data_IF_899747073424
#
_entry.id   IF_899747073424
#
_cell.length_a   1.000
_cell.length_b   1.000
_cell.length_c   1.000
_cell.angle_alpha   90.00
_cell.angle_beta   90.00
_cell.angle_gamma   90.00
#
_symmetry.space_group_name_H-M   'P 1'
#
loop_
_entity.id
_entity.type
_entity.pdbx_description
1 polymer ?
#
# COMPACT_ATOMS: atom_id res chain seq x y z
N UNK A 1 4.77 -12.96 -18.75
CA UNK A 1 6.25 -11.65 -18.92
C UNK A 1 6.80 -12.07 -17.65
N UNK A 2 6.39 -11.56 -16.31
CA UNK A 2 6.93 -11.37 -14.97
C UNK A 2 7.61 -12.77 -14.79
N UNK A 3 6.49 -13.65 -14.48
CA UNK A 3 6.57 -14.81 -14.53
C UNK A 3 8.12 -15.67 -14.81
N UNK A 4 8.09 -15.35 -15.69
CA UNK A 4 9.54 -15.72 -16.09
C UNK A 4 10.72 -15.29 -16.11
N UNK A 5 10.40 -13.94 -16.38
CA UNK A 5 11.43 -12.62 -15.87
C UNK A 5 12.23 -12.91 -14.40
N UNK A 6 10.95 -13.23 -13.17
CA UNK A 6 11.37 -13.50 -12.07
C UNK A 6 12.24 -15.64 -12.29
N UNK A 7 11.95 -16.17 -12.79
CA UNK A 7 12.27 -17.77 -13.08
C UNK A 7 13.47 -18.06 -13.49
N UNK A 8 14.15 -16.48 -14.05
CA UNK A 8 15.55 -16.87 -14.34
C UNK A 8 16.96 -16.78 -13.71
N UNK A 9 17.51 -17.58 -13.28
CA UNK A 9 18.70 -17.58 -12.57
C UNK A 9 19.07 -16.11 -12.32
N UNK A 10 19.40 -15.27 -13.18
CA UNK A 10 19.71 -14.24 -13.10
C UNK A 10 18.80 -12.96 -11.78
N UNK A 11 17.45 -13.36 -11.76
CA UNK A 11 16.67 -12.46 -10.74
C UNK A 11 16.99 -13.26 -9.24
N UNK A 12 17.99 -14.28 -9.07
CA UNK A 12 17.95 -15.02 -8.00
C UNK A 12 19.03 -14.59 -7.28
N UNK A 13 19.51 -15.19 -5.87
CA UNK A 13 20.11 -15.59 -5.06
C UNK A 13 21.22 -16.03 -5.59
N UNK A 14 22.30 -17.04 -6.04
CA UNK A 14 23.05 -17.90 -6.27
C UNK A 14 22.90 -19.44 -5.01
N UNK A 15 22.26 -19.15 -3.46
CA UNK A 15 22.05 -19.96 -2.03
C UNK A 15 20.51 -20.02 -2.42
N UNK A 16 19.60 -19.10 -3.17
CA UNK A 16 18.77 -19.20 -3.39
C UNK A 16 17.95 -20.72 -3.03
N UNK A 17 16.17 -20.90 -2.05
CA UNK A 17 15.91 -22.02 -2.13
C UNK A 17 15.57 -22.66 -3.32
N UNK A 18 15.08 -23.57 -3.54
CA UNK A 18 14.87 -24.45 -4.75
C UNK A 18 13.48 -23.87 -4.65
N UNK A 19 13.14 -23.65 -5.92
CA UNK A 19 12.09 -23.17 -6.22
C UNK A 19 11.58 -23.58 -7.66
N UNK A 20 10.19 -24.06 -8.01
CA UNK A 20 9.33 -24.27 -8.54
C UNK A 20 9.34 -23.01 -9.57
N UNK A 21 8.82 -23.14 -10.97
CA UNK A 21 8.44 -22.02 -11.77
C UNK A 21 6.88 -21.71 -11.40
N UNK A 22 6.26 -23.00 -10.85
CA UNK A 22 5.06 -22.20 -10.47
C UNK A 22 4.69 -21.63 -9.12
N UNK A 23 5.54 -21.71 -8.16
CA UNK A 23 6.42 -20.97 -7.10
C UNK A 23 6.32 -19.47 -7.52
N UNK A 24 7.51 -18.97 -8.75
CA UNK A 24 7.07 -17.84 -9.21
C UNK A 24 6.32 -17.45 -9.78
N UNK A 25 5.39 -18.20 -10.66
CA UNK A 25 3.75 -17.51 -10.90
C UNK A 25 2.97 -17.65 -10.49
N UNK A 26 3.10 -18.05 -8.70
CA UNK A 26 2.15 -17.92 -7.54
C UNK A 26 2.69 -16.28 -7.08
N UNK A 27 4.28 -15.88 -7.08
CA UNK A 27 4.21 -14.35 -6.19
C UNK A 27 4.19 -13.94 -7.78
N UNK A 28 4.57 -13.94 -8.51
CA UNK A 28 3.99 -12.58 -9.65
C UNK A 28 2.62 -12.66 -9.91
N UNK A 29 1.64 -13.07 -9.51
CA UNK A 29 0.62 -13.25 -9.85
C UNK A 29 -0.08 -12.43 -8.86
N UNK A 30 0.60 -12.92 -7.16
CA UNK A 30 0.13 -12.07 -6.10
C UNK A 30 0.69 -10.85 -6.20
N UNK A 31 1.52 -10.23 -6.36
CA UNK A 31 2.52 -9.12 -6.59
C UNK A 31 1.47 -8.09 -7.78
N UNK A 32 1.16 -8.65 -9.03
CA UNK A 32 0.26 -8.12 -9.74
C UNK A 32 -1.23 -7.72 -9.30
N UNK A 33 -1.59 -8.77 -8.70
CA UNK A 33 -2.87 -9.18 -7.92
C UNK A 33 -3.50 -8.24 -6.57
N UNK A 34 -2.30 -8.02 -6.08
CA UNK A 34 -1.85 -7.42 -4.53
C UNK A 34 -2.23 -8.17 -3.45
N UNK A 35 -1.76 -9.30 -3.96
CA UNK A 35 -2.48 -10.55 -2.48
C UNK A 35 -1.98 -10.32 -1.17
N UNK A 36 -0.66 -10.49 -1.46
CA UNK A 36 0.28 -10.39 -0.16
C UNK A 36 0.64 -11.79 0.11
N UNK A 37 0.49 -12.55 -0.68
CA UNK A 37 0.92 -14.01 -0.28
C UNK A 37 1.91 -14.32 -1.04
N UNK A 38 2.89 -14.98 -0.29
CA UNK A 38 3.61 -15.53 -0.74
C UNK A 38 4.46 -17.31 -0.52
N UNK A 39 4.71 -17.53 -1.56
CA UNK A 39 5.25 -19.34 -1.50
C UNK A 39 6.88 -18.93 -1.01
N UNK A 40 7.71 -18.06 -1.30
CA UNK A 40 8.96 -17.92 -1.13
C UNK A 40 9.36 -16.49 -0.89
N UNK A 41 9.64 -16.12 0.41
CA UNK A 41 10.06 -14.87 0.62
C UNK A 41 10.65 -14.01 -0.18
N UNK A 42 10.44 -12.92 -0.93
CA UNK A 42 11.07 -12.07 -1.96
C UNK A 42 12.42 -12.06 -1.44
N UNK A 43 13.13 -11.69 -0.17
CA UNK A 43 14.25 -11.60 0.73
C UNK A 43 15.26 -12.72 0.90
N UNK A 44 14.74 -14.23 0.42
CA UNK A 44 15.40 -15.12 -0.05
C UNK A 44 15.43 -15.61 -1.27
N UNK A 45 14.60 -15.62 -1.69
CA UNK A 45 14.75 -15.82 -3.34
C UNK A 45 15.11 -15.19 -4.33
N UNK A 46 14.76 -13.68 -4.07
CA UNK A 46 15.09 -13.02 -5.45
C UNK A 46 16.54 -11.89 -4.51
N UNK A 47 17.19 -11.56 -5.86
CA UNK A 47 17.93 -10.92 -5.68
C UNK A 47 17.97 -9.08 -6.26
N UNK A 48 18.88 -8.59 -6.18
CA UNK A 48 18.51 -7.19 -6.15
C UNK A 48 17.59 -6.74 -7.57
N UNK A 49 18.11 -7.20 -8.48
CA UNK A 49 17.71 -7.36 -9.69
C UNK A 49 15.81 -8.26 -9.98
N UNK A 50 15.91 -9.27 -9.33
CA UNK A 50 14.61 -9.94 -8.70
C UNK A 50 13.35 -8.85 -8.04
N UNK A 51 13.98 -8.30 -7.20
CA UNK A 51 13.42 -7.63 -5.69
C UNK A 51 12.87 -6.22 -6.91
N UNK A 52 14.13 -5.37 -8.25
CA UNK A 52 13.23 -4.31 -8.76
C UNK A 52 11.98 -4.79 -9.77
N UNK A 53 12.15 -6.04 -10.13
CA UNK A 53 10.91 -6.68 -11.03
C UNK A 53 10.10 -7.04 -10.37
N UNK A 54 9.93 -7.10 -8.90
CA UNK A 54 8.98 -7.25 -7.94
C UNK A 54 8.34 -5.98 -7.66
N UNK A 55 9.17 -4.59 -7.55
CA UNK A 55 8.56 -3.36 -7.01
C UNK A 55 7.82 -3.45 -8.53
N UNK A 56 8.30 -3.05 -9.82
CA UNK A 56 7.28 -2.90 -10.94
C UNK A 56 6.05 -4.00 -11.16
N UNK A 57 6.00 -5.11 -10.73
CA UNK A 57 4.93 -5.76 -10.90
C UNK A 57 4.01 -5.16 -10.08
N UNK A 58 4.52 -5.30 -8.84
CA UNK A 58 3.27 -4.60 -8.05
C UNK A 58 3.39 -3.28 -8.12
N UNK A 59 3.57 -2.66 -8.74
CA UNK A 59 3.38 -0.88 -8.76
C UNK A 59 2.75 -1.06 -10.26
N UNK A 60 2.97 -2.32 -11.31
CA UNK A 60 1.76 -2.35 -11.96
C UNK A 60 0.31 -3.20 -11.85
N UNK A 61 0.55 -3.65 -10.41
CA UNK A 61 -1.11 -4.30 -9.66
C UNK A 61 -1.94 -2.95 -9.37
N UNK A 62 -0.87 -2.13 -8.47
CA UNK A 62 -1.31 -1.38 -7.56
C UNK A 62 -1.70 0.23 -8.13
N UNK A 63 -1.30 0.28 -9.43
CA UNK A 63 -1.47 1.67 -10.19
C UNK A 63 -2.90 1.24 -11.21
N UNK A 64 -3.65 -0.09 -11.10
CA UNK A 64 -4.29 -0.73 -12.43
C UNK A 64 -3.55 -1.37 -13.68
N UNK A 65 -3.68 -1.99 -13.85
CA UNK A 65 -3.40 -2.67 -15.19
C UNK A 65 -4.02 -1.64 -16.43
N UNK A 66 -4.96 -1.14 -16.19
CA UNK A 66 -5.79 -0.29 -17.36
C UNK A 66 -5.14 0.99 -17.23
N UNK A 67 -4.85 1.19 -16.30
CA UNK A 67 -4.08 2.91 -16.17
C UNK A 67 -2.63 3.32 -16.48
N UNK A 68 -1.98 1.96 -16.35
CA UNK A 68 -0.78 1.32 -17.16
C UNK A 68 -0.67 1.59 -19.02
N UNK A 69 -1.45 0.58 -19.22
CA UNK A 69 -2.19 0.48 -20.57
C UNK A 69 -2.28 2.15 -20.98
N UNK A 70 -3.51 2.62 -20.65
CA UNK A 70 -3.60 4.14 -20.95
C UNK A 70 -2.87 5.07 -20.96
N UNK A 71 -1.87 5.00 -20.03
CA UNK A 71 -0.96 5.86 -19.69
C UNK A 71 0.46 5.56 -20.99
N UNK A 72 0.76 4.15 -21.72
CA UNK A 72 1.62 3.80 -22.46
C UNK A 72 1.05 4.29 -23.83
N UNK A 73 -0.32 4.38 -24.19
CA UNK A 73 -0.64 4.28 -25.26
C UNK A 73 -1.21 5.92 -25.73
N UNK A 74 -1.15 6.63 -24.65
CA UNK A 74 -1.17 7.99 -25.11
C UNK A 74 0.83 8.24 -24.79
N UNK A 75 1.15 8.06 -24.53
CA UNK A 75 2.38 8.11 -24.49
C UNK A 75 3.21 7.37 -26.09
N UNK A 76 2.86 6.59 -26.65
CA UNK A 76 3.41 5.88 -27.88
C UNK A 76 2.61 6.59 -28.58
N UNK A 77 1.49 6.35 -28.99
CA UNK A 77 0.46 6.57 -30.40
C UNK A 77 -0.27 8.13 -30.01
N UNK A 78 -0.48 8.72 -29.03
CA UNK A 78 -1.07 10.02 -29.42
C UNK A 78 -2.68 10.21 -29.24
N UNK A 79 -3.14 9.28 -29.91
CA UNK A 79 -4.74 8.88 -29.85
C UNK A 79 -5.30 7.26 -29.25
N UNK A 80 -5.97 7.32 -28.80
CA UNK A 80 -6.48 6.35 -27.93
C UNK A 80 -8.15 6.19 -29.23
N UNK A 81 -7.98 4.20 -29.22
CA UNK A 81 -9.26 3.99 -30.11
C UNK A 81 -10.47 4.53 -29.17
N UNK A 82 -11.55 4.67 -29.69
CA UNK A 82 -12.95 5.08 -29.07
C UNK A 82 -13.15 4.12 -28.48
N UNK A 83 -12.90 2.65 -28.73
CA UNK A 83 -13.42 1.55 -27.65
C UNK A 83 -12.39 1.54 -26.70
N UNK A 84 -10.78 1.53 -26.73
CA UNK A 84 -10.41 1.72 -25.65
C UNK A 84 -10.67 3.29 -24.37
N UNK A 85 -11.28 4.40 -25.60
CA UNK A 85 -11.44 5.33 -24.41
C UNK A 85 -12.40 5.41 -23.17
N UNK A 86 -13.95 4.32 -23.98
CA UNK A 86 -15.30 3.52 -23.12
C UNK A 86 -14.94 2.79 -22.13
N UNK A 87 -13.98 1.67 -22.05
CA UNK A 87 -12.85 1.23 -21.01
C UNK A 87 -12.43 1.69 -20.25
N UNK A 88 -11.55 2.75 -20.55
CA UNK A 88 -10.84 3.37 -19.43
C UNK A 88 -11.57 4.60 -18.68
N UNK A 89 -12.79 5.03 -19.35
CA UNK A 89 -13.66 5.94 -18.60
C UNK A 89 -14.24 4.87 -17.95
N UNK A 90 -14.68 3.67 -17.89
CA UNK A 90 -15.76 3.09 -16.54
C UNK A 90 -15.03 2.60 -15.89
N UNK A 91 -13.70 2.12 -16.29
CA UNK A 91 -12.61 1.52 -15.11
C UNK A 91 -12.09 2.64 -14.37
N UNK A 92 -12.78 3.54 -14.46
CA UNK A 92 -11.44 5.35 -13.65
C UNK A 92 -13.11 6.21 -13.60
N UNK A 93 -14.00 6.03 -13.65
CA UNK A 93 -15.53 6.73 -13.07
C UNK A 93 -15.26 7.94 -13.33
N UNK A 94 -14.84 8.22 -14.63
CA UNK A 94 -15.18 9.94 -14.94
C UNK A 94 -15.79 10.12 -16.54
N UNK A 95 -17.06 10.72 -16.57
CA UNK A 95 -17.30 11.33 -17.33
C UNK A 95 -16.76 12.52 -18.41
N UNK A 96 -15.66 12.32 -18.98
CA UNK A 96 -15.33 13.42 -19.77
C UNK A 96 -13.89 13.05 -20.49
N UNK A 97 -14.10 12.67 -21.66
CA UNK A 97 -12.61 12.30 -22.44
C UNK A 97 -11.99 13.63 -22.40
N UNK A 98 -12.24 14.78 -22.36
CA UNK A 98 -10.55 15.80 -22.84
C UNK A 98 -9.90 15.73 -21.74
N UNK A 99 -9.71 15.43 -20.52
CA UNK A 99 -8.95 15.51 -19.13
C UNK A 99 -7.95 14.59 -18.68
N UNK A 100 -8.73 13.24 -19.25
CA UNK A 100 -7.40 11.33 -19.32
C UNK A 100 -6.45 11.45 -19.07
N UNK A 101 -6.00 12.34 -19.87
CA UNK A 101 -4.01 12.13 -19.92
C UNK A 101 -4.05 12.98 -18.91
N UNK A 102 -4.33 14.34 -18.72
CA UNK A 102 -3.78 15.07 -18.04
C UNK A 102 -4.68 14.57 -15.77
N UNK A 103 -5.39 13.53 -16.15
CA UNK A 103 -6.01 13.16 -14.80
C UNK A 103 -4.32 11.55 -15.01
N UNK A 104 -4.27 10.77 -15.79
CA UNK A 104 -3.36 9.80 -15.29
C UNK A 104 -1.86 10.55 -15.08
N UNK A 105 -1.76 11.21 -15.60
CA UNK A 105 -0.30 12.38 -15.63
C UNK A 105 -0.40 12.89 -13.87
N UNK A 106 -1.59 13.61 -13.39
CA UNK A 106 -1.43 13.61 -11.92
C UNK A 106 -1.60 11.98 -11.27
N UNK A 107 -2.16 11.49 -11.48
CA UNK A 107 -2.25 10.12 -10.61
C UNK A 107 -0.91 9.54 -10.26
N UNK A 108 0.25 9.55 -11.24
CA UNK A 108 1.43 9.08 -11.52
C UNK A 108 2.25 10.16 -10.57
N UNK A 109 2.13 11.61 -10.56
CA UNK A 109 2.75 12.28 -9.74
C UNK A 109 2.35 12.49 -8.40
N UNK A 110 0.93 12.31 -7.80
CA UNK A 110 0.50 11.87 -6.65
C UNK A 110 1.64 10.83 -5.93
N UNK A 111 1.21 9.79 -6.67
CA UNK A 111 1.76 8.24 -6.42
C UNK A 111 3.43 8.19 -5.76
N UNK A 112 4.08 8.59 -7.04
CA UNK A 112 5.47 8.87 -7.05
C UNK A 112 5.90 9.61 -5.97
N UNK A 113 4.97 11.28 -5.25
CA UNK A 113 5.24 11.93 -4.66
C UNK A 113 5.19 11.16 -3.30
N UNK A 114 4.32 10.83 -3.32
CA UNK A 114 4.23 10.25 -1.54
C UNK A 114 4.86 8.82 -1.25
N UNK A 115 5.08 8.34 -2.55
CA UNK A 115 6.30 7.25 -2.01
C UNK A 115 7.38 7.68 -2.08
N UNK A 116 8.17 8.53 -2.70
CA UNK A 116 9.27 9.26 -2.14
C UNK A 116 9.08 9.69 -1.05
N UNK A 117 8.27 10.52 -0.72
CA UNK A 117 8.05 11.14 0.60
C UNK A 117 8.36 10.34 1.59
N UNK A 118 7.12 8.91 1.56
CA UNK A 118 7.57 8.40 3.00
C UNK A 118 8.46 7.21 2.79
N UNK A 119 9.24 6.76 1.86
CA UNK A 119 10.91 6.03 1.04
C UNK A 119 11.58 6.72 2.41
N UNK A 120 11.48 8.56 2.19
CA UNK A 120 13.01 9.31 2.92
C UNK A 120 12.23 9.09 4.14
N UNK A 121 10.87 9.37 4.91
CA UNK A 121 10.93 8.82 6.24
C UNK A 121 11.27 7.66 6.68
N UNK A 122 11.28 6.69 5.89
CA UNK A 122 12.02 5.11 6.17
C UNK A 122 12.90 5.10 6.38
N UNK A 123 13.97 5.92 5.53
CA UNK A 123 15.32 5.70 5.25
C UNK A 123 15.60 6.67 6.79
N UNK A 124 15.21 7.33 7.56
CA UNK A 124 15.79 7.82 8.78
C UNK A 124 16.10 6.57 9.65
N UNK A 125 15.21 5.42 9.49
CA UNK A 125 15.35 4.27 10.33
C UNK A 125 15.94 3.56 9.99
N UNK A 126 16.22 3.04 8.02
CA UNK A 126 16.83 1.91 7.39
C UNK A 126 18.22 2.03 7.26
N UNK A 127 18.38 3.45 6.85
CA UNK A 127 19.65 3.92 6.90
C UNK A 127 20.73 3.94 7.70
N UNK A 128 20.50 3.59 9.39
CA UNK A 128 21.72 3.61 10.28
C UNK A 128 21.57 2.05 10.62
N UNK A 129 20.30 1.03 10.06
CA UNK A 129 20.20 -0.22 10.12
C UNK A 129 20.90 -1.10 9.51
N UNK A 130 21.21 -0.64 8.08
CA UNK A 130 21.30 -1.64 6.98
C UNK A 130 22.64 -0.95 5.97
N UNK A 131 22.85 0.41 6.51
CA UNK A 131 23.93 1.13 5.79
C UNK A 131 22.97 1.84 4.63
N UNK A 132 24.10 2.71 3.74
CA UNK A 132 23.17 3.54 2.77
C UNK A 132 22.55 2.71 1.78
N UNK A 133 23.35 2.09 0.97
CA UNK A 133 23.08 1.25 -0.03
C UNK A 133 21.57 0.56 0.27
N UNK A 134 21.26 -0.69 0.89
CA UNK A 134 20.43 -1.83 1.48
C UNK A 134 19.40 -1.10 2.11
N UNK A 135 20.02 0.66 2.82
CA UNK A 135 18.84 1.17 3.36
C UNK A 135 17.63 2.01 2.99
N UNK A 136 18.33 2.70 1.67
CA UNK A 136 17.69 3.41 0.73
C UNK A 136 16.55 2.13 0.03
N UNK A 137 17.35 1.44 -0.71
CA UNK A 137 16.66 0.39 -1.41
C UNK A 137 15.56 -0.65 -0.72
N UNK A 138 15.58 -1.02 0.72
CA UNK A 138 14.51 -1.20 1.23
C UNK A 138 13.58 -0.26 1.85
N UNK A 139 14.08 0.46 2.13
CA UNK A 139 12.98 1.91 2.46
C UNK A 139 11.86 1.75 0.95
N UNK A 140 12.53 2.30 -0.20
CA UNK A 140 11.70 2.02 -1.58
C UNK A 140 11.23 1.01 -1.46
N UNK A 141 11.49 -0.11 -1.55
CA UNK A 141 10.83 -1.56 -1.56
C UNK A 141 9.90 -1.48 -0.42
N UNK A 142 10.11 -1.47 0.21
CA UNK A 142 8.60 -0.88 1.14
C UNK A 142 7.99 0.33 0.86
N UNK A 143 8.26 1.05 0.67
CA UNK A 143 7.17 2.55 0.18
C UNK A 143 6.66 1.51 -0.78
N UNK A 144 6.98 1.13 -1.85
CA UNK A 144 6.13 0.72 -3.13
C UNK A 144 4.98 -0.58 -3.00
N UNK A 145 5.51 -0.97 -2.07
CA UNK A 145 4.87 -2.58 -1.45
C UNK A 145 3.70 -1.93 -0.58
N UNK A 146 3.97 -0.83 0.63
CA UNK A 146 3.00 -0.71 1.48
C UNK A 146 1.67 0.50 0.75
N UNK A 147 2.05 1.26 -0.29
CA UNK A 147 1.36 2.22 -1.45
C UNK A 147 0.52 1.22 -1.91
N UNK A 148 1.15 0.46 -2.56
CA UNK A 148 0.39 -0.77 -3.69
C UNK A 148 -0.71 -1.17 -2.75
N UNK A 149 -0.33 -1.44 -1.67
CA UNK A 149 -1.51 -2.52 -0.23
C UNK A 149 -0.51 -4.31 -1.21
N UNK A 150 0.39 -3.68 -1.34
CA UNK A 150 1.19 -5.40 -1.78
C UNK A 150 1.15 -6.56 -0.80
N UNK A 151 1.96 -5.88 0.18
CA UNK A 151 2.43 -6.82 1.35
C UNK A 151 3.51 -7.42 1.56
N UNK A 152 4.11 -7.15 0.04
CA UNK A 152 5.45 -7.69 0.47
C UNK A 152 6.13 -6.83 0.83
N UNK A 153 7.48 -7.31 1.49
CA UNK A 153 8.63 -6.66 2.49
C UNK A 153 10.09 -8.08 1.70
N UNK A 154 11.14 -7.05 1.78
CA UNK A 154 12.66 -7.53 1.86
C UNK A 154 13.06 -7.75 3.05
N UNK A 155 12.59 -7.39 4.32
CA UNK A 155 13.16 -7.55 5.51
C UNK A 155 13.42 -8.95 6.20
N UNK A 156 12.82 -9.97 5.72
CA UNK A 156 12.73 -10.97 5.79
C UNK A 156 11.71 -11.98 6.37
N UNK A 157 11.35 -12.80 7.52
CA UNK A 157 10.45 -14.21 6.97
C UNK A 157 9.05 -13.91 7.83
N UNK A 158 9.58 -12.70 8.91
CA UNK A 158 8.50 -12.03 9.47
C UNK A 158 7.87 -10.82 9.41
N UNK A 159 7.48 -10.40 8.33
CA UNK A 159 6.71 -9.17 7.86
C UNK A 159 7.57 -7.96 8.76
N UNK A 160 6.75 -7.02 9.26
CA UNK A 160 7.10 -6.11 10.17
C UNK A 160 7.01 -6.47 11.48
N UNK A 161 6.64 -7.49 11.94
CA UNK A 161 6.87 -8.01 13.16
C UNK A 161 8.20 -7.36 14.09
N UNK A 162 9.70 -7.52 13.37
CA UNK A 162 10.84 -7.19 14.45
C UNK A 162 10.74 -5.42 14.60
N UNK A 163 9.56 -4.74 13.81
CA UNK A 163 9.44 -3.25 13.74
C UNK A 163 8.03 -2.89 14.61
N UNK A 164 7.46 -3.80 15.50
CA UNK A 164 5.80 -3.91 15.95
C UNK A 164 6.18 -2.48 16.94
N UNK A 165 7.20 -2.28 17.41
CA UNK A 165 7.23 -0.69 18.27
C UNK A 165 7.84 0.09 17.98
N UNK A 166 8.20 -0.34 16.60
CA UNK A 166 8.67 1.42 15.90
C UNK A 166 7.92 2.30 15.53
N UNK A 167 7.94 3.47 16.15
CA UNK A 167 6.66 4.44 15.46
C UNK A 167 6.60 5.11 14.43
N UNK A 168 8.16 5.14 13.62
CA UNK A 168 8.24 5.66 12.40
C UNK A 168 8.00 4.88 11.31
N UNK A 169 8.50 3.71 11.64
CA UNK A 169 7.93 2.45 10.51
C UNK A 169 6.70 2.47 10.50
N UNK A 170 5.96 2.15 11.67
CA UNK A 170 4.53 1.46 11.63
C UNK A 170 3.73 3.10 10.79
N UNK A 171 4.35 4.50 11.25
CA UNK A 171 3.66 5.53 10.94
C UNK A 171 3.50 5.76 9.19
N UNK A 172 4.49 5.91 9.17
CA UNK A 172 5.00 5.70 7.43
C UNK A 172 4.34 4.71 6.75
N UNK A 173 4.37 3.45 6.90
CA UNK A 173 3.59 2.43 6.11
C UNK A 173 2.48 2.13 6.44
N UNK A 174 2.04 2.55 7.68
CA UNK A 174 0.18 2.79 7.89
C UNK A 174 -0.68 4.18 6.55
N UNK A 175 0.75 5.23 6.86
CA UNK A 175 0.20 6.11 5.77
C UNK A 175 0.13 6.08 4.61
N UNK A 176 1.14 5.27 4.07
CA UNK A 176 1.71 4.97 2.85
C UNK A 176 0.19 3.65 2.19
N UNK A 177 -0.18 2.40 3.14
CA UNK A 177 -1.49 1.83 3.05
C UNK A 177 -2.26 2.81 2.95
N UNK A 178 -2.68 3.50 4.11
CA UNK A 178 -4.31 4.60 3.60
C UNK A 178 -4.49 4.93 2.44
N UNK A 179 -3.09 5.81 2.09
CA UNK A 179 -2.94 6.97 1.13
C UNK A 179 -3.54 5.77 -0.42
N UNK A 180 -2.87 4.80 -0.47
CA UNK A 180 -3.29 3.62 -1.34
C UNK A 180 -4.55 3.58 -2.02
N UNK A 181 -5.07 3.00 0.06
CA UNK A 181 -6.44 2.56 -0.35
C UNK A 181 -7.75 3.55 -0.21
N UNK A 182 -7.54 4.86 -0.41
CA UNK A 182 -8.57 5.91 -0.34
C UNK A 182 -9.08 6.32 -1.78
N UNK A 183 -8.16 5.86 -2.91
CA UNK A 183 -8.46 6.09 -4.45
C UNK A 183 -7.83 7.48 -4.46
N UNK A 184 -7.66 7.62 -5.95
CA UNK A 184 -7.07 8.57 -6.51
C UNK A 184 -8.08 9.92 -6.79
N UNK A 185 -9.46 9.71 -6.36
CA UNK A 185 -10.49 10.76 -6.92
C UNK A 185 -10.56 11.46 -5.24
N UNK A 186 -9.96 10.71 -3.89
CA UNK A 186 -10.07 11.59 -2.83
C UNK A 186 -8.81 12.69 -2.96
N UNK A 187 -7.94 11.76 -3.40
CA UNK A 187 -6.42 12.42 -3.18
C UNK A 187 -6.47 13.80 -3.97
N UNK A 188 -7.32 13.95 -5.32
CA UNK A 188 -7.69 14.94 -6.14
C UNK A 188 -8.10 16.04 -5.79
N UNK A 189 -9.56 15.55 -5.15
CA UNK A 189 -10.18 16.52 -4.00
C UNK A 189 -9.47 17.46 -2.60
N UNK A 190 -8.87 16.38 -2.17
CA UNK A 190 -8.35 17.29 -1.22
C UNK A 190 -6.99 18.38 -1.68
N UNK A 191 -6.08 17.95 -3.04
CA UNK A 191 -5.29 18.94 -3.46
C UNK A 191 -6.16 19.61 -3.85
N UNK A 192 -6.87 19.69 -4.35
CA UNK A 192 -8.09 20.67 -4.58
C UNK A 192 -8.48 21.57 -3.54
N UNK A 193 -8.71 21.85 -2.55
CA UNK A 193 -8.76 21.91 -0.90
C UNK A 193 -8.16 22.44 -0.47
N UNK A 194 -6.91 21.82 -0.32
CA UNK A 194 -5.72 22.94 0.06
C UNK A 194 -5.16 23.90 -0.92
N UNK A 195 -5.41 23.62 -2.24
CA UNK A 195 -5.13 24.37 -2.69
C UNK A 195 -5.92 26.16 -2.60
N UNK A 196 -7.54 25.84 -2.76
CA UNK A 196 -8.26 26.88 -2.40
C UNK A 196 -8.26 27.14 -0.98
N UNK A 197 -7.95 26.53 0.07
CA UNK A 197 -7.69 26.72 1.54
C UNK A 197 -6.30 28.10 1.27
N UNK A 198 -5.19 27.28 0.60
CA UNK A 198 -3.84 28.42 1.12
C UNK A 198 -4.71 29.65 -0.31
N UNK A 199 -5.26 29.90 -1.39
CA UNK A 199 -5.21 30.75 -2.40
C UNK A 199 -6.41 32.01 -1.92
N UNK A 200 -7.17 31.07 -1.07
CA UNK A 200 -8.46 31.85 -0.63
C UNK A 200 -8.58 32.32 0.90
N UNK A 201 -8.21 31.64 1.67
CA UNK A 201 -8.44 31.43 3.03
C UNK A 201 -9.54 31.93 3.94
N UNK A 202 -10.48 30.66 3.35
CA UNK A 202 -11.90 30.45 3.80
C UNK A 202 -11.89 30.92 5.59
N UNK A 203 -12.68 32.04 6.04
CA UNK A 203 -12.32 32.48 7.55
C UNK A 203 -13.47 31.35 8.01
N UNK A 204 -13.94 30.44 7.52
CA UNK A 204 -14.82 29.47 7.81
C UNK A 204 -14.50 27.66 7.39
N UNK A 205 -13.98 27.05 8.23
CA UNK A 205 -13.95 25.48 7.50
C UNK A 205 -15.00 24.79 6.98
N UNK A 206 -16.16 24.97 7.36
CA UNK A 206 -17.78 24.57 6.78
C UNK A 206 -17.44 24.72 5.39
N UNK A 207 -17.02 25.75 5.28
CA UNK A 207 -17.15 26.40 3.56
C UNK A 207 -15.91 25.74 2.78
N UNK A 208 -15.36 25.35 2.98
CA UNK A 208 -14.04 24.43 2.60
C UNK A 208 -14.55 23.46 2.27
N UNK A 209 -15.41 22.35 3.53
CA UNK A 209 -16.13 21.56 3.26
C UNK A 209 -16.59 20.83 2.18
N UNK A 210 -17.74 22.06 1.63
CA UNK A 210 -18.48 22.08 0.79
C UNK A 210 -18.61 21.46 -0.79
N UNK A 211 -17.21 21.79 -1.45
CA UNK A 211 -16.68 21.34 -3.06
C UNK A 211 -16.09 19.54 -2.54
N UNK A 212 -16.28 19.05 -2.00
CA UNK A 212 -16.16 17.63 -1.50
C UNK A 212 -17.12 17.03 -2.44
N UNK A 213 -16.82 16.11 -3.12
CA UNK A 213 -17.80 14.77 -3.99
C UNK A 213 -17.81 13.80 -2.85
N UNK A 214 -19.28 13.71 -2.15
CA UNK A 214 -20.12 13.02 -1.72
C UNK A 214 -19.41 11.17 -1.55
N UNK A 215 -18.61 10.95 -2.67
CA UNK A 215 -17.95 9.82 -3.06
C UNK A 215 -17.07 9.99 -1.34
N UNK A 216 -16.04 10.87 -1.37
CA UNK A 216 -14.90 11.65 -0.72
C UNK A 216 -15.51 11.77 0.32
N UNK A 217 -16.65 12.35 0.90
CA UNK A 217 -16.96 12.23 2.31
C UNK A 217 -17.37 11.34 3.00
N UNK A 218 -17.95 10.16 2.06
CA UNK A 218 -18.69 8.59 3.06
C UNK A 218 -17.14 8.14 2.74
N UNK A 219 -16.57 8.10 1.74
CA UNK A 219 -14.77 7.16 1.88
C UNK A 219 -14.04 7.45 2.85
N UNK A 220 -14.15 9.04 3.30
CA UNK A 220 -12.80 9.88 4.56
C UNK A 220 -14.29 8.98 6.05
N UNK A 221 -15.23 9.36 5.77
CA UNK A 221 -16.07 9.04 7.32
C UNK A 221 -15.80 7.81 7.56
N UNK A 222 -16.09 6.56 6.74
CA UNK A 222 -16.14 5.05 7.13
C UNK A 222 -14.61 4.64 7.51
N UNK A 223 -13.51 5.26 6.91
CA UNK A 223 -11.90 5.15 7.15
C UNK A 223 -12.01 5.41 8.36
N UNK A 224 -12.18 6.91 8.61
CA UNK A 224 -12.09 6.91 10.30
C UNK A 224 -12.98 6.51 10.87
N UNK A 225 -14.02 6.04 10.70
CA UNK A 225 -15.17 4.95 11.50
C UNK A 225 -14.22 3.55 11.99
N UNK A 226 -13.88 2.75 10.66
CA UNK A 226 -13.49 1.69 10.81
C UNK A 226 -11.78 1.86 11.53
N UNK A 227 -11.30 3.08 11.26
CA UNK A 227 -9.94 2.70 12.28
C UNK A 227 -9.96 3.38 13.43
N UNK A 228 -10.94 4.12 14.03
CA UNK A 228 -11.02 4.28 15.58
C UNK A 228 -11.38 3.07 15.75
N UNK A 229 -12.65 2.46 15.33
CA UNK A 229 -13.57 1.79 16.13
C UNK A 229 -12.38 0.21 16.07
N UNK A 230 -11.81 -0.48 15.00
CA UNK A 230 -11.05 -1.51 14.93
C UNK A 230 -9.66 -1.36 15.56
N UNK A 231 -9.66 -0.46 15.87
CA UNK A 231 -8.38 -0.03 16.75
C UNK A 231 -8.37 -0.17 18.37
N UNK A 232 -9.80 0.65 18.72
CA UNK A 232 -9.98 0.47 20.13
C UNK A 232 -10.23 -0.91 20.40
N UNK A 233 -11.13 -1.87 19.74
CA UNK A 233 -11.80 -2.89 19.29
C UNK A 233 -10.23 -3.86 19.61
N UNK A 234 -9.66 -4.14 18.43
CA UNK A 234 -8.53 -4.73 18.63
C UNK A 234 -7.73 -4.53 19.73
N UNK A 235 -7.08 -3.22 19.95
CA UNK A 235 -6.62 -3.00 21.88
C UNK A 235 -7.21 -3.92 22.45
N UNK A 236 -8.13 -3.76 23.08
CA UNK A 236 -9.34 -4.25 23.79
C UNK A 236 -9.71 -5.91 24.05
N UNK A 237 -9.39 -6.14 22.19
CA UNK A 237 -9.56 -7.78 22.69
C UNK A 237 -8.03 -8.12 22.52
N UNK A 238 -6.67 -7.70 22.91
CA UNK A 238 -6.17 -7.84 22.46
C UNK A 238 -4.93 -7.85 23.71
N UNK A 239 -5.24 -7.19 24.58
CA UNK A 239 -4.06 -5.91 25.62
C UNK A 239 -3.88 -7.06 26.61
N UNK A 240 -4.42 -8.05 26.72
CA UNK A 240 -4.11 -9.43 27.96
C UNK A 240 -3.53 -10.22 27.12
N UNK A 241 -3.45 -10.18 26.43
CA UNK A 241 -2.46 -11.23 25.53
C UNK A 241 -1.20 -10.96 25.41
N UNK A 242 -0.30 -11.93 26.50
CA UNK A 242 1.08 -11.94 26.52
C UNK A 242 2.10 -12.18 25.78
N UNK A 243 1.25 -13.21 24.26
CA UNK A 243 1.94 -13.79 23.60
C UNK A 243 2.22 -12.78 22.13
N UNK A 244 0.91 -11.48 22.35
CA UNK A 244 1.29 -10.41 21.29
C UNK A 244 1.32 -9.34 21.80
N UNK A 245 0.71 -8.32 22.22
CA UNK A 245 0.73 -7.07 23.11
C UNK A 245 0.84 -7.04 24.93
N UNK A 246 0.41 -7.85 24.87
CA UNK A 246 -0.15 -7.29 26.58
C UNK A 246 1.67 -6.97 27.49
N UNK A 247 2.66 -7.55 26.75
CA UNK A 247 3.96 -7.21 27.59
C UNK A 247 4.37 -5.67 26.93
N UNK A 248 3.65 -4.85 26.19
CA UNK A 248 3.99 -3.97 25.67
C UNK A 248 3.42 -2.99 26.65
N UNK A 249 4.00 -1.32 26.66
CA UNK A 249 3.37 -0.35 27.17
C UNK A 249 2.16 0.01 26.08
N UNK A 250 1.21 0.85 27.19
CA UNK A 250 -0.22 1.05 26.57
C UNK A 250 -0.15 2.03 25.07
N UNK A 251 0.98 2.91 25.08
CA UNK A 251 0.96 3.45 23.85
C UNK A 251 1.79 2.48 22.31
N UNK A 252 2.58 1.90 23.01
CA UNK A 252 2.77 0.52 22.33
C UNK A 252 1.52 -0.28 21.59
N UNK A 253 1.06 -0.74 22.56
CA UNK A 253 -0.18 -1.54 22.34
C UNK A 253 -0.92 -1.13 21.21
N UNK A 254 -1.02 0.70 21.66
CA UNK A 254 -2.34 1.68 20.97
C UNK A 254 -1.53 1.36 19.54
N UNK A 255 -0.62 1.57 19.38
CA UNK A 255 0.31 1.57 18.07
C UNK A 255 0.31 0.43 16.92
N UNK A 256 0.88 -0.51 17.94
CA UNK A 256 0.55 -2.13 17.20
C UNK A 256 -0.99 -2.11 16.77
N UNK A 257 -1.98 -2.08 17.91
CA UNK A 257 -3.45 -1.72 17.40
C UNK A 257 -3.83 -1.36 16.37
N UNK A 258 -3.53 -0.30 15.99
CA UNK A 258 -3.91 0.94 15.35
C UNK A 258 -3.45 0.08 13.64
N UNK A 259 -1.96 0.04 13.67
CA UNK A 259 -1.47 -0.41 12.38
C UNK A 259 -1.45 -1.73 11.69
N UNK A 260 -2.36 -2.56 13.04
CA UNK A 260 -3.16 -4.21 12.53
C UNK A 260 -4.34 -3.46 11.66
N UNK A 261 -4.81 -2.93 12.48
CA UNK A 261 -6.17 -1.94 11.69
C UNK A 261 -6.33 -1.69 10.41
N UNK A 262 -5.01 -1.17 10.19
CA UNK A 262 -4.86 -0.13 9.13
C UNK A 262 -4.25 -1.08 7.85
N UNK A 263 -3.73 -2.35 8.53
CA UNK A 263 -3.48 -3.27 7.49
C UNK A 263 -4.44 -4.13 7.14
N UNK A 264 -5.39 -4.38 7.96
CA UNK A 264 -6.69 -5.41 7.21
C UNK A 264 -7.54 -4.36 6.14
N UNK A 265 -6.87 -3.40 5.91
CA UNK A 265 -7.26 -3.05 4.68
C UNK A 265 -6.71 -3.57 3.49
N UNK A 266 -6.77 -4.92 3.27
CA UNK A 266 -6.09 -5.71 2.04
C UNK A 266 -4.67 -5.58 1.76
N UNK A 267 -3.63 -4.90 2.72
CA UNK A 267 -2.69 -4.33 3.18
C UNK A 267 -1.57 -5.51 3.19
N UNK A 268 -1.56 -6.48 3.65
CA UNK A 268 -0.73 -7.61 3.83
C UNK A 268 0.61 -7.69 4.34
N UNK A 269 0.56 -6.57 5.67
CA UNK A 269 1.94 -6.44 6.44
C UNK A 269 1.35 -7.00 7.68
N UNK A 270 2.07 -7.64 8.81
CA UNK A 270 1.92 -8.06 10.19
C UNK A 270 2.82 -7.34 10.97
N UNK A 271 2.52 -6.78 12.07
CA UNK A 271 2.89 -6.78 13.08
C UNK A 271 3.08 -7.79 14.35
N UNK A 272 2.04 -8.30 14.17
CA UNK A 272 1.98 -9.47 15.15
C UNK A 272 2.04 -11.02 14.56
N UNK A 273 2.14 -11.79 15.35
CA UNK A 273 1.43 -13.24 14.72
C UNK A 273 0.11 -13.58 14.75
N UNK A 274 -0.41 -13.72 13.63
CA UNK A 274 -1.91 -14.11 14.08
C UNK A 274 -2.16 -15.88 14.25
N UNK A 275 -1.06 -16.39 14.72
CA UNK A 275 -1.27 -17.85 15.62
C UNK A 275 -1.08 -17.73 16.78
N UNK A 276 -0.59 -16.86 17.32
CA UNK A 276 -0.55 -15.88 18.55
C UNK A 276 -1.92 -15.13 19.14
N UNK A 277 -2.54 -14.55 18.06
CA UNK A 277 -3.82 -14.08 18.61
C UNK A 277 -5.20 -14.18 18.87
N UNK A 278 -5.68 -13.74 19.57
CA UNK A 278 -6.29 -14.49 20.25
C UNK A 278 -7.90 -14.70 18.84
N UNK A 279 -8.63 -16.09 19.26
CA UNK A 279 -9.60 -16.15 17.60
C UNK A 279 -10.96 -15.06 17.57
N UNK A 280 -11.18 -14.03 18.97
CA UNK A 280 -12.16 -13.02 18.66
C UNK A 280 -11.14 -11.79 17.98
N UNK A 281 -9.75 -11.32 18.20
CA UNK A 281 -9.15 -11.06 17.08
C UNK A 281 -8.91 -10.89 15.87
N UNK A 282 -8.55 -12.33 15.73
CA UNK A 282 -8.93 -12.65 13.95
C UNK A 282 -10.20 -12.51 13.56
N UNK A 283 -11.22 -12.44 14.17
CA UNK A 283 -12.31 -12.33 13.63
C UNK A 283 -12.80 -11.46 13.09
N UNK A 284 -12.16 -10.29 14.13
CA UNK A 284 -12.28 -8.78 14.00
C UNK A 284 -11.82 -8.30 12.68
N UNK A 285 -10.49 -8.61 12.65
CA UNK A 285 -10.06 -8.64 11.70
C UNK A 285 -10.28 -9.51 10.07
N UNK A 286 -11.27 -10.21 10.22
CA UNK A 286 -11.58 -11.21 9.15
C UNK A 286 -12.86 -9.94 8.60
N UNK A 287 -13.82 -9.34 9.61
CA UNK A 287 -14.59 -8.52 9.53
C UNK A 287 -14.05 -7.63 9.28
N UNK A 288 -13.26 -6.84 9.58
CA UNK A 288 -12.31 -5.63 8.60
C UNK A 288 -11.77 -5.81 7.52
N UNK A 289 -11.41 -7.08 6.93
CA UNK A 289 -10.90 -7.05 5.92
C UNK A 289 -12.17 -7.22 4.57
N UNK A 290 -13.14 -7.66 5.29
CA UNK A 290 -14.44 -7.76 4.20
C UNK A 290 -15.05 -6.38 3.92
N UNK A 291 -14.92 -4.93 4.66
CA UNK A 291 -15.78 -4.18 5.01
C UNK A 291 -14.78 -3.12 4.19
N UNK A 292 -13.39 -3.48 4.47
CA UNK A 292 -12.28 -1.96 4.42
C UNK A 292 -11.28 -2.72 3.08
N UNK A 293 -11.66 -3.56 2.47
CA UNK A 293 -11.10 -4.33 1.18
C UNK A 293 -12.15 -3.53 -0.39
N UNK A 294 -12.62 -2.33 -0.40
CA UNK A 294 -13.25 -1.76 -1.49
C UNK A 294 -12.87 -0.29 -1.34
#
# INVERSE_FOLDING_TARGET
>A
VGSILLSLPISHYANSPETSYLDHLFNTVSMVCVTGLSVVPVSKAYNGLGQILSMLLMQTGGLGLVSLIAFSTYTLKNKLGLSDQDLLQSALSRDTQKDLKAYLFKVYKITFSIEAMAALVIMTDFIPRFGLGHGIFNSLFLAVSAFCNAGFDNLGSNSLQDYATNPTINLAVAFLIMSGSLGFAVWIDLIQLMRRYIKDRPRNWKLAWRPFSNQSHLVLISTGCLLLGGTLLAWLLEMDNSKTIGTLNVWQQLLVSFFQTVTMRTAGFATISYTNADFSTNLLFMIQMIIGGG
#
